data_IF_688442966258
#
_entry.id   IF_688442966258
#
_cell.length_a   1.000
_cell.length_b   1.000
_cell.length_c   1.000
_cell.angle_alpha   90.00
_cell.angle_beta   90.00
_cell.angle_gamma   90.00
#
_symmetry.space_group_name_H-M   'P 1'
#
loop_
_entity.id
_entity.type
_entity.pdbx_description
1 polymer ?
#
# COMPACT_ATOMS: atom_id res chain seq x y z
N UNK A 1 -13.97 -38.26 25.85
CA UNK A 1 -14.36 -36.83 26.37
C UNK A 1 -15.21 -36.57 25.07
N UNK A 2 -16.38 -36.74 25.83
CA UNK A 2 -17.69 -36.20 24.33
C UNK A 2 -17.85 -34.90 24.21
N UNK A 3 -17.52 -34.41 23.39
CA UNK A 3 -17.56 -32.13 23.26
C UNK A 3 -19.15 -32.39 22.91
N UNK A 4 -19.82 -31.04 23.96
CA UNK A 4 -21.12 -31.18 24.02
C UNK A 4 -21.96 -30.21 23.14
N UNK A 5 -23.01 -30.03 22.71
CA UNK A 5 -23.83 -29.31 21.66
C UNK A 5 -23.30 -27.43 22.07
N UNK A 6 -23.06 -27.61 23.30
CA UNK A 6 -22.24 -26.38 23.40
C UNK A 6 -21.01 -26.11 22.96
N UNK A 7 -19.79 -26.59 23.07
CA UNK A 7 -18.73 -26.52 21.93
C UNK A 7 -18.77 -26.51 20.37
N UNK A 8 -19.72 -27.21 20.03
CA UNK A 8 -20.21 -26.97 18.36
C UNK A 8 -20.63 -26.23 18.42
N UNK A 9 -21.79 -25.25 18.93
CA UNK A 9 -22.07 -24.32 18.65
C UNK A 9 -20.98 -22.98 18.32
N UNK A 10 -20.29 -23.24 20.09
CA UNK A 10 -18.72 -22.05 19.72
C UNK A 10 -17.88 -22.59 18.60
N UNK A 11 -17.52 -23.76 18.15
CA UNK A 11 -16.99 -23.19 17.03
C UNK A 11 -17.42 -23.10 15.44
N UNK A 12 -18.61 -23.38 15.58
CA UNK A 12 -19.38 -22.75 14.17
C UNK A 12 -19.20 -21.03 13.97
N UNK A 13 -19.62 -20.39 15.52
CA UNK A 13 -19.66 -19.23 15.54
C UNK A 13 -17.81 -18.47 14.98
N UNK A 14 -16.66 -19.18 15.57
CA UNK A 14 -15.51 -18.90 15.56
C UNK A 14 -15.35 -19.31 13.89
N UNK A 15 -15.57 -20.44 13.51
CA UNK A 15 -15.32 -20.23 11.98
C UNK A 15 -15.91 -18.90 11.25
N UNK A 16 -17.72 -18.28 11.46
CA UNK A 16 -18.09 -17.48 10.93
C UNK A 16 -17.27 -16.61 11.24
N UNK A 17 -16.52 -15.49 12.28
CA UNK A 17 -15.93 -14.98 12.51
C UNK A 17 -14.50 -14.89 11.66
N UNK A 18 -13.80 -15.89 11.43
CA UNK A 18 -12.53 -16.08 10.67
C UNK A 18 -12.84 -16.17 9.57
N UNK A 19 -14.08 -16.65 8.84
CA UNK A 19 -14.77 -16.55 7.54
C UNK A 19 -14.82 -14.71 6.98
N UNK A 20 -16.00 -13.97 7.77
CA UNK A 20 -15.96 -12.72 7.98
C UNK A 20 -14.50 -11.99 7.56
N UNK A 21 -13.39 -11.64 8.54
CA UNK A 21 -12.23 -11.51 8.79
C UNK A 21 -10.96 -11.54 7.82
N UNK A 22 -11.29 -13.16 7.08
CA UNK A 22 -10.47 -13.34 5.77
C UNK A 22 -11.45 -12.89 4.36
N UNK A 23 -12.76 -12.26 4.49
CA UNK A 23 -13.26 -11.63 3.45
C UNK A 23 -12.85 -10.44 3.66
N UNK A 24 -13.30 -9.66 4.80
CA UNK A 24 -12.52 -8.41 5.29
C UNK A 24 -10.96 -7.83 4.52
N UNK A 25 -10.15 -8.92 4.85
CA UNK A 25 -8.99 -8.76 4.87
C UNK A 25 -8.57 -9.02 2.59
N UNK A 26 -9.10 -9.72 2.49
CA UNK A 26 -9.05 -9.82 0.97
C UNK A 26 -9.54 -8.78 0.10
N UNK A 27 -10.72 -8.02 0.59
CA UNK A 27 -11.29 -7.07 0.50
C UNK A 27 -10.81 -5.76 0.55
N UNK A 28 -10.19 -5.61 1.54
CA UNK A 28 -9.32 -4.09 1.65
C UNK A 28 -7.99 -4.37 0.43
N UNK A 29 -7.43 -5.58 0.78
CA UNK A 29 -6.23 -5.99 -0.14
C UNK A 29 -6.34 -5.83 -1.34
N UNK A 30 -7.39 -6.10 -1.87
CA UNK A 30 -7.95 -5.64 -3.51
C UNK A 30 -8.29 -4.52 -3.82
N UNK A 31 -8.12 -3.41 -3.26
CA UNK A 31 -9.08 -2.13 -3.14
C UNK A 31 -7.66 -1.28 -3.01
N UNK A 32 -6.69 -1.57 -2.16
CA UNK A 32 -5.35 -0.91 -1.85
C UNK A 32 -4.17 -1.64 -3.42
N UNK A 33 -4.80 -2.91 -3.91
CA UNK A 33 -3.59 -2.79 -5.35
C UNK A 33 -4.59 -2.76 -6.36
N UNK A 34 -5.30 -2.34 -6.28
CA UNK A 34 -6.65 -1.48 -7.81
C UNK A 34 -6.30 -0.03 -7.21
N UNK A 35 -6.12 0.59 -6.44
CA UNK A 35 -5.67 2.13 -6.13
C UNK A 35 -4.13 2.07 -6.70
N UNK A 36 -3.26 1.06 -6.43
CA UNK A 36 -1.91 0.99 -6.43
C UNK A 36 -1.70 1.30 -8.62
N UNK A 37 -2.48 0.29 -8.81
CA UNK A 37 -2.42 -0.14 -10.29
C UNK A 37 -2.92 1.10 -11.06
N UNK A 38 -3.85 1.82 -10.91
CA UNK A 38 -4.65 2.78 -11.30
C UNK A 38 -3.43 4.43 -11.46
N UNK A 39 -2.60 4.31 -10.31
CA UNK A 39 -1.78 5.22 -9.66
C UNK A 39 -0.27 5.00 -11.05
N UNK A 40 -0.07 3.78 -10.96
CA UNK A 40 0.91 3.22 -12.07
C UNK A 40 0.30 3.18 -13.46
N UNK A 41 -0.60 3.02 -13.70
CA UNK A 41 -0.81 3.40 -15.04
C UNK A 41 -1.47 5.10 -15.75
N UNK A 42 -2.11 5.45 -15.08
CA UNK A 42 -2.08 6.83 -15.07
C UNK A 42 -0.41 7.50 -15.15
N UNK A 43 0.74 7.19 -13.88
CA UNK A 43 1.79 7.46 -14.51
C UNK A 43 2.58 7.38 -15.84
N UNK A 44 2.32 6.04 -15.99
CA UNK A 44 3.05 5.27 -17.46
C UNK A 44 2.33 5.74 -18.46
N UNK A 45 1.63 6.21 -18.14
CA UNK A 45 0.57 6.76 -19.83
C UNK A 45 1.49 8.34 -19.73
N UNK A 46 2.09 8.67 -19.50
CA UNK A 46 2.67 10.14 -19.26
C UNK A 46 4.39 9.97 -19.57
N UNK A 47 4.57 9.28 -18.51
CA UNK A 47 5.90 8.80 -18.50
C UNK A 47 6.62 7.52 -18.77
N UNK A 48 7.04 6.74 -20.07
CA UNK A 48 7.49 5.50 -20.03
C UNK A 48 8.51 5.32 -19.02
N UNK A 49 8.66 3.77 -18.73
CA UNK A 49 9.61 3.16 -17.51
C UNK A 49 8.85 1.90 -16.75
N UNK A 50 9.66 1.87 -15.79
CA UNK A 50 8.53 1.11 -14.68
C UNK A 50 7.58 1.64 -13.70
N UNK A 51 7.16 1.23 -13.02
CA UNK A 51 6.45 1.95 -12.11
C UNK A 51 6.76 3.27 -11.23
N UNK A 52 8.05 2.85 -10.79
CA UNK A 52 8.99 3.33 -10.06
C UNK A 52 9.66 4.60 -10.86
N UNK A 53 10.11 4.12 -11.52
CA UNK A 53 10.45 5.50 -12.95
C UNK A 53 9.37 6.38 -13.05
N UNK A 54 8.67 5.54 -13.72
CA UNK A 54 7.23 6.73 -14.36
C UNK A 54 6.48 7.13 -13.05
N UNK A 55 6.45 6.82 -11.46
CA UNK A 55 5.74 7.70 -10.74
C UNK A 55 6.42 8.65 -10.22
N UNK A 56 7.71 8.21 -10.12
CA UNK A 56 8.84 9.63 -9.91
C UNK A 56 9.42 10.68 -11.07
N UNK A 57 8.61 9.93 -11.95
CA UNK A 57 8.91 11.62 -12.93
C UNK A 57 7.59 12.06 -12.92
N UNK A 58 6.43 11.56 -13.17
CA UNK A 58 4.90 11.99 -12.50
C UNK A 58 4.94 12.96 -11.38
N UNK A 59 5.39 12.52 -10.43
CA UNK A 59 5.42 13.53 -9.37
C UNK A 59 6.29 14.90 -9.24
N UNK A 60 7.64 14.67 -10.32
CA UNK A 60 8.51 15.66 -10.37
C UNK A 60 7.82 16.76 -11.77
N UNK A 61 6.63 15.94 -12.11
CA UNK A 61 5.77 17.12 -12.82
C UNK A 61 5.03 18.56 -12.12
N UNK A 62 4.80 19.82 -12.91
CA UNK A 62 4.48 20.59 -11.72
C UNK A 62 2.94 20.90 -11.78
N UNK A 63 2.45 19.74 -12.28
CA UNK A 63 0.79 19.26 -12.27
C UNK A 63 -0.02 18.93 -11.31
N UNK A 64 0.51 18.50 -10.22
CA UNK A 64 -0.44 17.70 -9.18
C UNK A 64 -0.59 18.61 -8.20
N UNK A 65 -2.10 18.17 -7.75
CA UNK A 65 -2.68 18.95 -6.85
C UNK A 65 -1.93 17.94 -5.31
N UNK A 66 -2.44 18.39 -4.20
CA UNK A 66 -1.88 17.72 -2.67
C UNK A 66 -2.28 16.60 -2.70
N UNK A 67 -3.72 16.37 -3.15
CA UNK A 67 -4.12 14.98 -2.85
C UNK A 67 -3.23 14.44 -4.09
N UNK A 68 -3.32 14.14 -5.08
CA UNK A 68 -2.26 13.76 -6.09
C UNK A 68 -0.84 13.27 -5.36
N UNK A 69 0.13 14.80 -5.19
CA UNK A 69 0.79 14.06 -4.62
C UNK A 69 1.57 13.01 -3.33
N UNK A 70 0.57 13.39 -2.55
CA UNK A 70 0.29 12.16 -1.38
C UNK A 70 -0.10 11.26 -1.67
N UNK A 71 -0.82 10.74 -2.83
CA UNK A 71 -1.34 9.40 -3.24
C UNK A 71 -0.02 9.13 -4.14
N UNK A 72 0.80 10.05 -5.01
CA UNK A 72 1.86 9.46 -5.55
C UNK A 72 2.86 8.90 -4.27
N UNK A 73 3.35 9.47 -3.49
CA UNK A 73 4.15 9.30 -2.19
C UNK A 73 3.45 8.18 -1.93
N UNK A 74 2.69 7.77 -1.48
CA UNK A 74 1.82 6.63 -0.98
C UNK A 74 2.02 5.39 -1.19
N UNK A 75 1.97 5.14 -3.05
CA UNK A 75 2.01 4.35 -4.02
C UNK A 75 3.56 4.02 -4.03
N UNK A 76 4.56 5.18 -3.73
CA UNK A 76 5.93 4.85 -4.18
C UNK A 76 6.04 3.76 -2.77
N UNK A 77 5.66 3.99 -1.33
CA UNK A 77 5.84 3.05 -0.62
C UNK A 77 4.93 2.03 -0.21
N UNK A 78 3.89 1.54 -0.99
CA UNK A 78 3.17 0.56 -1.31
C UNK A 78 4.52 -0.14 -2.38
N UNK A 79 4.67 -0.19 -3.25
CA UNK A 79 5.75 -0.77 -3.92
C UNK A 79 6.95 -0.96 -3.44
N UNK A 80 7.36 -0.70 -2.42
CA UNK A 80 8.73 -1.54 -1.73
C UNK A 80 9.84 -1.30 -2.48
N UNK A 81 9.88 -0.47 -3.92
CA UNK A 81 11.04 -0.86 -4.48
C UNK A 81 12.00 0.45 -3.49
N UNK A 82 13.06 -0.44 -3.03
CA UNK A 82 14.26 1.04 -2.88
C UNK A 82 14.82 1.76 -3.48
N UNK A 83 14.74 1.87 -4.80
CA UNK A 83 15.11 2.84 -6.22
C UNK A 83 14.01 3.94 -6.00
N UNK A 84 13.00 4.19 -5.01
CA UNK A 84 12.34 5.35 -4.78
C UNK A 84 12.82 6.04 -3.06
N UNK A 85 13.73 5.39 -2.46
CA UNK A 85 14.29 6.31 -1.21
C UNK A 85 15.12 7.40 -1.74
N UNK A 86 15.75 7.52 -2.14
CA UNK A 86 16.12 8.87 -2.61
C UNK A 86 15.49 9.79 -2.86
N UNK A 87 14.04 9.50 -3.84
CA UNK A 87 13.35 10.56 -4.22
C UNK A 87 12.48 10.47 -2.83
N UNK A 88 11.96 9.56 -1.97
CA UNK A 88 11.07 10.04 -1.12
C UNK A 88 11.64 10.89 0.16
N UNK A 89 13.31 10.56 0.09
CA UNK A 89 14.01 11.36 1.40
C UNK A 89 14.31 12.66 0.90
N UNK A 90 14.89 12.85 -0.39
CA UNK A 90 14.50 14.53 -0.83
C UNK A 90 13.38 15.27 -0.37
N UNK A 91 12.41 14.39 0.02
CA UNK A 91 10.89 15.00 0.29
C UNK A 91 10.93 15.74 1.99
N UNK A 92 11.29 14.49 2.45
CA UNK A 92 12.06 15.15 4.07
C UNK A 92 12.05 16.65 4.49
N UNK A 93 10.97 17.42 5.43
CA UNK A 93 10.76 18.74 5.75
C UNK A 93 10.78 19.68 4.39
N UNK A 94 9.80 19.07 3.59
CA UNK A 94 9.09 19.60 2.43
C UNK A 94 7.49 20.11 2.49
N UNK A 95 7.14 21.03 3.06
CA UNK A 95 5.82 21.27 3.59
C UNK A 95 4.46 21.05 2.22
N UNK A 96 5.27 20.83 1.51
CA UNK A 96 4.34 20.98 0.12
C UNK A 96 3.70 19.31 0.13
N UNK A 97 4.12 18.88 0.76
CA UNK A 97 3.82 17.09 1.37
C UNK A 97 2.98 17.22 3.02
N UNK A 98 2.62 16.16 2.78
CA UNK A 98 2.40 15.48 4.09
C UNK A 98 3.83 14.24 4.55
N UNK A 99 4.26 15.24 5.85
CA UNK A 99 4.96 14.39 6.27
C UNK A 99 5.02 13.04 6.61
N UNK A 100 4.17 12.75 7.29
CA UNK A 100 3.70 11.54 8.04
C UNK A 100 3.83 10.82 6.81
N UNK A 101 2.89 10.94 5.17
CA UNK A 101 2.59 9.83 4.57
C UNK A 101 4.18 9.69 4.08
N UNK A 102 5.37 11.15 3.61
CA UNK A 102 6.41 10.29 3.31
C UNK A 102 7.37 9.18 4.23
N UNK A 103 7.46 10.20 5.68
CA UNK A 103 7.94 8.79 6.40
C UNK A 103 7.43 7.78 6.63
N UNK A 104 6.23 7.45 6.27
CA UNK A 104 5.83 6.34 6.37
C UNK A 104 5.77 5.57 4.90
N UNK A 105 6.09 6.04 4.19
CA UNK A 105 6.48 5.32 2.59
C UNK A 105 7.82 4.87 2.73
N UNK A 106 8.78 5.61 3.46
CA UNK A 106 10.36 5.32 4.29
C UNK A 106 10.16 4.55 4.69
N UNK A 107 9.58 3.98 5.89
CA UNK A 107 9.64 2.82 6.48
C UNK A 107 8.87 1.83 6.27
N UNK A 108 8.11 2.17 5.07
CA UNK A 108 7.20 0.81 4.21
C UNK A 108 8.77 -0.21 3.42
N UNK A 109 9.65 1.14 2.57
CA UNK A 109 11.05 0.63 1.73
C UNK A 109 11.95 0.13 2.91
N UNK A 110 11.99 0.80 3.51
CA UNK A 110 13.14 0.32 4.35
C UNK A 110 12.87 -1.11 5.15
N UNK A 111 11.52 -1.45 5.78
CA UNK A 111 10.92 -3.33 6.17
C UNK A 111 10.93 -2.87 7.61
N UNK A 112 11.12 -1.44 8.18
CA UNK A 112 10.55 -1.14 9.38
C UNK A 112 8.97 -1.03 9.46
N UNK A 113 7.92 -1.06 8.71
CA UNK A 113 6.87 -1.32 8.49
C UNK A 113 6.97 -2.67 7.86
N UNK A 114 5.90 -3.59 8.53
CA UNK A 114 6.54 -5.09 7.62
C UNK A 114 5.21 -4.98 6.51
N UNK A 115 5.63 -5.95 4.88
CA UNK A 115 4.77 -5.74 4.49
C UNK A 115 3.42 -7.00 4.88
N UNK A 116 2.38 -6.77 4.93
CA UNK A 116 1.32 -7.42 5.07
C UNK A 116 1.39 -8.38 4.11
N UNK A 117 1.30 -8.07 2.59
CA UNK A 117 1.59 -8.99 1.19
C UNK A 117 2.60 -9.71 0.77
N UNK A 118 3.65 -9.59 1.80
CA UNK A 118 4.95 -10.37 1.59
C UNK A 118 5.21 -11.74 0.76
N UNK A 119 4.24 -12.33 0.88
CA UNK A 119 3.34 -13.71 0.30
C UNK A 119 3.04 -13.58 -1.43
N UNK A 120 2.58 -12.33 -1.62
CA UNK A 120 2.30 -12.06 -2.84
C UNK A 120 2.88 -11.69 -4.15
N UNK A 121 4.24 -11.72 -3.78
CA UNK A 121 5.31 -11.13 -4.34
C UNK A 121 6.73 -11.87 -4.44
N UNK A 122 6.96 -13.34 -4.72
CA UNK A 122 7.45 -14.43 -4.75
C UNK A 122 7.40 -14.50 -6.39
#
# INVERSE_FOLDING_TARGET
MKRGPTSIKLLHGLLIIVVILLAAFTGISYVVHKEIETMCAKARQKYPGDNVEALTRYFNSESLNYQERNHVVWTLGELRDKRALPTLEGLLRNERYDQYEVEKAIKKITGEIPNPYFWKWK
#
